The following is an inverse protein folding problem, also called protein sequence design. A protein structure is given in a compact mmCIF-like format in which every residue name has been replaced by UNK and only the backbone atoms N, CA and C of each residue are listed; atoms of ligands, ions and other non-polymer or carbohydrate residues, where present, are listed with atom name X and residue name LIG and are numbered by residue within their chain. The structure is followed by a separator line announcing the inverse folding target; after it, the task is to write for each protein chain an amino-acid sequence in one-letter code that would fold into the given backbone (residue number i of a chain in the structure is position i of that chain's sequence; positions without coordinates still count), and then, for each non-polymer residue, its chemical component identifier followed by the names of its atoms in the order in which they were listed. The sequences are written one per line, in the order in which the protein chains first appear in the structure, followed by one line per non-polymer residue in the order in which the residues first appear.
data_IF_125185919764
#
_entry.id   IF_125185919764
#
_cell.length_a   1.000
_cell.length_b   1.000
_cell.length_c   1.000
_cell.angle_alpha   90.00
_cell.angle_beta   90.00
_cell.angle_gamma   90.00
#
_symmetry.space_group_name_H-M   'P 1'
#
loop_
_entity.id
_entity.type
_entity.pdbx_description
1 polymer ?
#
# COMPACT_ATOMS: atom_id res chain seq x y z
N UNK A 1 -20.92 -7.09 8.30
CA UNK A 1 -19.87 -8.29 9.15
C UNK A 1 -19.15 -8.93 7.92
N UNK A 2 -17.90 -8.41 8.29
CA UNK A 2 -16.57 -9.20 7.37
C UNK A 2 -17.11 -10.76 7.56
N UNK A 3 -17.25 -11.82 6.68
CA UNK A 3 -17.07 -12.84 6.80
C UNK A 3 -16.18 -13.71 6.23
N UNK A 4 -15.36 -14.83 7.23
CA UNK A 4 -13.40 -15.08 7.21
C UNK A 4 -14.24 -16.23 6.84
N UNK A 5 -13.73 -16.94 5.87
CA UNK A 5 -13.06 -18.35 5.20
C UNK A 5 -12.14 -19.15 6.56
N UNK A 6 -12.63 -20.65 6.74
CA UNK A 6 -11.74 -21.28 7.19
C UNK A 6 -10.11 -21.32 7.41
N UNK A 7 -9.73 -20.92 6.13
CA UNK A 7 -8.56 -20.00 6.61
C UNK A 7 -8.19 -18.86 6.74
N UNK A 8 -9.26 -17.91 7.24
CA UNK A 8 -8.87 -17.00 7.83
C UNK A 8 -9.38 -15.14 6.35
N UNK A 9 -9.34 -15.54 5.45
CA UNK A 9 -9.48 -15.19 4.69
C UNK A 9 -10.87 -14.08 4.11
N UNK A 10 -11.18 -12.86 4.28
CA UNK A 10 -12.53 -12.52 3.85
C UNK A 10 -12.82 -13.14 2.71
N UNK A 11 -14.49 -13.17 3.09
CA UNK A 11 -15.05 -13.42 1.51
C UNK A 11 -16.23 -13.15 1.33
N UNK A 12 -17.05 -13.14 0.30
CA UNK A 12 -18.26 -12.07 -0.23
C UNK A 12 -17.93 -10.81 -0.38
N UNK A 13 -19.25 -9.65 -0.29
CA UNK A 13 -18.97 -8.55 -0.42
C UNK A 13 -18.06 -7.94 0.71
N UNK A 14 -17.98 -8.36 1.97
CA UNK A 14 -17.32 -8.48 3.14
C UNK A 14 -15.32 -8.25 2.75
N UNK A 15 -15.30 -8.80 1.78
CA UNK A 15 -13.55 -9.07 1.04
C UNK A 15 -13.39 -8.16 -0.07
N UNK A 16 -14.42 -7.25 -0.34
CA UNK A 16 -14.10 -6.31 -1.61
C UNK A 16 -14.29 -4.94 -0.52
N UNK A 17 -14.76 -4.92 0.66
CA UNK A 17 -14.97 -3.50 1.52
C UNK A 17 -13.35 -3.71 1.97
N UNK A 18 -13.22 -4.61 2.29
CA UNK A 18 -11.84 -4.68 3.25
C UNK A 18 -10.42 -4.37 2.48
N UNK A 19 -10.70 -5.22 1.40
CA UNK A 19 -9.66 -4.90 0.06
C UNK A 19 -9.11 -3.48 0.30
N UNK A 20 -10.90 -2.94 -0.55
CA UNK A 20 -10.93 -1.77 -1.03
C UNK A 20 -10.17 -0.63 0.25
N UNK A 21 -10.66 -0.67 1.20
CA UNK A 21 -9.77 -0.32 2.43
C UNK A 21 -8.33 -0.38 2.92
N UNK A 22 -7.91 -1.60 3.14
CA UNK A 22 -6.63 -1.88 2.98
C UNK A 22 -6.00 -1.10 2.27
N UNK A 23 -6.33 -1.31 0.75
CA UNK A 23 -5.62 -0.48 -0.51
C UNK A 23 -5.60 0.76 -0.28
N UNK A 24 -7.10 1.95 0.37
CA UNK A 24 -6.54 3.20 0.83
C UNK A 24 -5.34 3.41 1.85
N UNK A 25 -5.36 2.77 2.94
CA UNK A 25 -4.86 2.96 4.32
C UNK A 25 -3.48 2.31 3.58
N UNK A 26 -2.85 1.35 2.99
CA UNK A 26 -2.03 1.37 2.58
C UNK A 26 -1.29 2.71 1.68
N UNK A 27 -2.11 3.18 0.99
CA UNK A 27 -1.61 4.57 0.13
C UNK A 27 -1.52 5.57 0.80
N UNK A 28 -2.45 5.91 2.12
CA UNK A 28 -2.54 7.55 2.58
C UNK A 28 -1.10 7.48 4.06
N UNK A 29 -0.58 5.96 4.52
CA UNK A 29 0.32 5.69 5.66
C UNK A 29 1.08 4.97 5.50
N UNK A 30 1.76 4.18 4.29
CA UNK A 30 2.87 3.33 4.15
C UNK A 30 3.46 4.56 3.06
N UNK A 31 4.65 5.53 2.78
CA UNK A 31 5.49 6.44 2.35
C UNK A 31 5.62 5.61 1.04
N UNK A 32 5.98 6.08 -0.14
CA UNK A 32 5.62 5.21 -1.78
C UNK A 32 7.33 4.99 -1.30
N UNK A 33 7.91 6.26 -0.48
CA UNK A 33 9.71 5.86 -0.73
C UNK A 33 10.08 5.15 0.35
N UNK A 34 9.30 3.88 0.39
CA UNK A 34 10.06 2.82 1.75
C UNK A 34 10.54 2.06 1.08
N UNK A 35 11.64 1.83 0.91
CA UNK A 35 12.63 0.68 -0.06
C UNK A 35 11.56 -1.11 0.53
N UNK A 36 11.33 -1.44 1.56
CA UNK A 36 10.94 -2.73 2.11
C UNK A 36 9.95 -2.86 3.44
N UNK A 37 8.90 -3.23 3.37
CA UNK A 37 8.13 -3.44 3.83
C UNK A 37 8.24 -3.83 5.35
N UNK A 38 9.19 -4.52 5.16
CA UNK A 38 9.61 -5.12 6.48
C UNK A 38 10.43 -4.03 7.31
N UNK A 39 11.07 -3.05 6.77
CA UNK A 39 11.38 -2.19 7.15
C UNK A 39 10.35 -1.05 8.28
N UNK A 40 9.29 -1.13 7.90
CA UNK A 40 8.41 -0.62 8.45
C UNK A 40 8.10 -1.07 9.88
N UNK A 41 8.16 0.23 10.42
CA UNK A 41 8.36 -0.04 12.01
C UNK A 41 7.33 -0.22 12.25
N UNK A 42 7.11 -1.53 13.74
CA UNK A 42 6.31 -2.04 14.10
C UNK A 42 5.37 -1.30 14.93
N UNK A 43 5.67 -0.18 15.39
CA UNK A 43 4.54 0.92 16.41
C UNK A 43 3.79 1.44 15.16
N UNK A 44 4.23 1.48 13.60
CA UNK A 44 3.45 1.89 12.82
C UNK A 44 2.40 1.29 12.26
N UNK A 45 2.88 -0.47 12.34
CA UNK A 45 1.69 -1.48 12.25
C UNK A 45 0.87 -1.84 12.83
N UNK A 46 1.09 -1.36 14.16
CA UNK A 46 0.26 -1.72 15.22
C UNK A 46 -1.08 -0.55 14.81
N UNK A 47 -0.38 0.80 15.01
CA UNK A 47 -1.50 2.07 14.42
C UNK A 47 -2.52 1.55 13.42
N UNK A 48 -1.88 1.22 12.34
CA UNK A 48 -2.50 0.74 11.05
C UNK A 48 -3.78 -0.08 11.43
N UNK A 49 -3.17 -1.18 12.04
CA UNK A 49 -4.29 -2.47 12.77
C UNK A 49 -5.03 -1.93 14.14
N UNK A 50 -5.15 -1.13 14.86
CA UNK A 50 -5.89 -0.06 15.24
C UNK A 50 -7.18 0.58 14.39
N UNK A 51 -6.69 1.27 13.60
CA UNK A 51 -7.55 1.91 12.70
C UNK A 51 -8.69 0.99 11.46
N UNK A 52 -7.70 -0.56 11.45
CA UNK A 52 -8.29 -1.93 10.69
C UNK A 52 -9.39 -2.45 12.09
N UNK A 53 -8.81 -3.06 13.02
CA UNK A 53 -10.24 -3.03 14.01
C UNK A 53 -10.98 -2.20 14.71
N UNK A 54 -11.19 -1.21 14.43
CA UNK A 54 -12.25 0.08 14.90
C UNK A 54 -13.10 -0.08 13.89
N UNK A 55 -13.03 0.16 12.56
CA UNK A 55 -13.26 0.19 11.37
C UNK A 55 -14.29 -1.17 11.18
N UNK A 56 -13.64 -2.38 11.32
CA UNK A 56 -14.17 -3.69 10.98
C UNK A 56 -13.84 -4.26 12.68
N UNK A 57 -15.04 -5.30 12.76
CA UNK A 57 -15.38 -5.77 13.51
C UNK A 57 -14.77 -7.73 12.98
N UNK A 58 -13.50 -7.43 13.87
CA UNK A 58 -12.42 -8.37 13.09
C UNK A 58 -11.04 -8.67 14.95
N UNK A 59 -11.64 -9.97 15.11
CA UNK A 59 -10.27 -10.54 16.23
C UNK A 59 -8.96 -10.55 15.26
N UNK A 60 -7.98 -10.41 16.59
CA UNK A 60 -6.48 -10.30 16.86
C UNK A 60 -6.20 -11.22 16.04
N UNK A 61 -6.77 -12.47 15.51
CA UNK A 61 -6.49 -13.71 14.76
C UNK A 61 -6.07 -13.26 13.19
N UNK A 62 -7.22 -12.30 12.78
CA UNK A 62 -6.85 -11.61 11.75
C UNK A 62 -6.16 -10.53 10.97
N UNK A 63 -5.71 -10.34 12.19
CA UNK A 63 -4.02 -8.82 12.06
C UNK A 63 -3.18 -9.70 11.33
N UNK A 64 -2.63 -10.83 11.02
CA UNK A 64 -1.83 -11.27 10.40
C UNK A 64 -1.91 -10.99 8.84
N UNK A 65 -3.37 -11.48 8.97
CA UNK A 65 -4.10 -11.57 7.26
C UNK A 65 -3.81 -10.30 6.85
N UNK A 66 -4.56 -9.44 7.32
CA UNK A 66 -5.18 -7.93 7.28
C UNK A 66 -3.57 -7.51 6.86
N UNK A 67 -2.56 -7.36 7.71
CA UNK A 67 -1.47 -6.61 7.00
C UNK A 67 -0.96 -7.33 6.38
N UNK A 68 -0.79 -8.57 6.23
CA UNK A 68 -0.67 -9.37 5.00
C UNK A 68 -1.07 -8.65 3.45
N UNK A 69 -2.32 -8.76 3.65
CA UNK A 69 -2.95 -8.29 2.83
C UNK A 69 -2.81 -6.76 2.04
N UNK A 70 -2.81 -5.81 3.12
CA UNK A 70 -2.57 -4.52 3.01
C UNK A 70 -0.42 -4.22 2.06
N UNK A 71 0.10 -5.33 3.07
CA UNK A 71 1.36 -4.93 2.24
C UNK A 71 1.56 -5.22 0.88
N UNK A 72 0.70 -6.41 0.47
CA UNK A 72 0.64 -7.04 -1.35
C UNK A 72 -0.02 -5.76 -1.50
N UNK A 73 -1.18 -4.90 -1.31
CA UNK A 73 -1.73 -4.23 -2.08
C UNK A 73 -0.73 -3.10 -2.22
N UNK A 74 -0.32 -2.25 -1.23
CA UNK A 74 0.90 -1.41 -1.53
C UNK A 74 1.88 -1.43 -2.42
N UNK A 75 2.37 -2.79 -2.20
CA UNK A 75 3.45 -2.96 -3.14
C UNK A 75 2.97 -3.36 -4.37
N UNK A 76 1.77 -3.82 -4.84
CA UNK A 76 0.89 -4.24 -5.99
C UNK A 76 1.02 -2.45 -6.79
N UNK A 77 0.37 -1.59 -5.55
CA UNK A 77 0.46 0.16 -5.72
C UNK A 77 1.93 0.89 -6.54
N UNK A 78 2.98 0.15 -5.48
CA UNK A 78 3.93 1.03 -5.78
C UNK A 78 4.43 -0.25 -7.55
N UNK A 79 4.22 -0.66 -7.59
CA UNK A 79 4.50 -1.35 -8.60
C UNK A 79 4.19 -0.58 -10.38
N UNK A 80 2.81 -0.49 -10.07
CA UNK A 80 1.63 0.08 -11.16
C UNK A 80 2.44 1.65 -11.09
N UNK A 81 2.73 1.99 -10.21
CA UNK A 81 3.42 3.51 -10.33
C UNK A 81 5.28 3.95 -11.03
N UNK A 82 6.02 2.52 -10.48
CA UNK A 82 6.79 2.45 -11.66
C UNK A 82 6.88 1.95 -12.85
N UNK A 83 5.69 1.24 -13.26
CA UNK A 83 5.50 1.13 -14.45
C UNK A 83 5.00 2.45 -15.28
N UNK A 84 4.03 2.74 -15.10
CA UNK A 84 3.95 4.34 -15.54
C UNK A 84 5.39 5.54 -15.54
N UNK A 85 5.71 5.53 -14.05
CA UNK A 85 7.41 6.28 -14.61
C UNK A 85 8.40 5.34 -15.11
N UNK A 86 8.37 4.07 -15.88
CA UNK A 86 9.24 3.45 -17.19
C UNK A 86 8.45 4.18 -18.10
N UNK A 87 7.36 4.23 -18.67
CA UNK A 87 6.67 4.49 -19.82
C UNK A 87 6.87 6.50 -20.26
N UNK A 88 7.18 7.29 -19.32
CA UNK A 88 7.18 8.19 -19.30
C UNK A 88 8.66 8.51 -20.17
N UNK A 89 8.61 9.49 -20.93
CA UNK A 89 9.81 10.24 -22.31
C UNK A 89 9.76 11.27 -21.96
N UNK A 90 9.51 11.96 -20.57
CA UNK A 90 9.61 13.38 -20.20
C UNK A 90 9.32 13.70 -19.14
N UNK A 91 9.89 14.57 -18.63
CA UNK A 91 9.69 15.35 -17.16
C UNK A 91 8.50 15.69 -17.06
N UNK A 92 7.47 16.31 -18.16
CA UNK A 92 6.36 17.00 -18.02
C UNK A 92 5.39 15.47 -17.81
N UNK A 93 5.45 14.11 -18.44
CA UNK A 93 4.77 13.10 -18.44
C UNK A 93 4.99 12.63 -16.84
N UNK A 94 6.16 13.25 -16.37
CA UNK A 94 6.39 12.02 -14.70
C UNK A 94 5.60 12.89 -14.13
N UNK A 95 5.54 14.37 -14.03
CA UNK A 95 4.88 15.50 -13.53
C UNK A 95 3.34 14.93 -13.38
N UNK A 96 2.69 15.01 -14.57
CA UNK A 96 1.72 14.40 -14.75
C UNK A 96 0.91 13.61 -14.19
N UNK A 97 2.03 12.28 -14.40
CA UNK A 97 1.07 10.84 -13.57
C UNK A 97 1.56 11.06 -12.06
N UNK A 98 2.19 12.14 -11.20
CA UNK A 98 1.68 11.83 -9.79
C UNK A 98 0.33 12.36 -9.11
N UNK A 99 0.65 11.41 -8.46
CA UNK A 99 -0.74 11.11 -7.84
C UNK A 99 -0.97 12.01 -6.66
N UNK A 100 -2.58 12.74 -6.75
CA UNK A 100 -3.09 13.99 -6.25
C UNK A 100 -2.36 13.77 -4.58
N UNK A 101 -2.46 12.62 -3.80
CA UNK A 101 -2.38 13.05 -2.72
C UNK A 101 -1.03 12.78 -2.15
N UNK A 102 0.02 12.49 -3.10
CA UNK A 102 1.55 13.01 -2.89
C UNK A 102 2.17 14.07 -3.31
N UNK A 103 2.82 14.63 -2.10
CA UNK A 103 3.05 16.05 -2.75
C UNK A 103 4.69 16.42 -3.71
N UNK A 104 4.62 17.08 -4.34
CA UNK A 104 5.66 16.53 -5.45
C UNK A 104 7.36 16.58 -4.89
N UNK A 105 7.65 16.50 -3.90
CA UNK A 105 9.01 16.25 -3.64
C UNK A 105 9.25 14.83 -2.73
N UNK A 106 7.85 14.32 -2.36
CA UNK A 106 7.87 13.12 -1.90
C UNK A 106 7.70 11.76 -3.38
N UNK A 107 6.85 12.87 -4.65
CA UNK A 107 6.74 11.99 -6.12
C UNK A 107 8.08 11.92 -6.72
N UNK A 108 9.34 13.57 -6.34
CA UNK A 108 10.47 13.10 -6.99
C UNK A 108 11.62 12.34 -6.45
N UNK A 109 11.73 12.59 -5.21
CA UNK A 109 12.44 10.88 -4.40
C UNK A 109 12.00 9.58 -4.98
N UNK A 110 10.33 9.26 -5.23
CA UNK A 110 10.81 8.29 -5.55
C UNK A 110 10.88 7.15 -6.80
N UNK A 111 10.55 8.71 -7.58
CA UNK A 111 10.81 8.25 -9.22
C UNK A 111 12.57 8.17 -9.27
N UNK A 112 12.99 9.10 -8.26
CA UNK A 112 14.79 9.08 -8.50
C UNK A 112 15.29 7.28 -7.98
N UNK A 113 14.36 6.93 -7.06
CA UNK A 113 14.80 5.52 -6.45
C UNK A 113 15.00 4.71 -7.54
N UNK A 114 13.75 5.05 -8.10
CA UNK A 114 13.85 3.69 -9.48
C UNK A 114 15.07 4.20 -10.80
N UNK A 115 15.85 5.16 -10.42
CA UNK A 115 16.82 5.35 -11.48
C UNK A 115 17.68 4.92 -10.55
N UNK A 116 18.12 4.71 -9.06
CA UNK A 116 18.77 4.12 -8.38
C UNK A 116 18.81 3.10 -7.87
N UNK A 117 17.89 1.98 -8.98
CA UNK A 117 17.81 0.84 -8.24
C UNK A 117 18.23 -0.41 -9.79
N UNK A 118 18.46 0.74 -10.73
CA UNK A 118 18.54 -0.06 -11.70
C UNK A 118 20.18 -0.09 -11.95
N UNK A 119 20.69 -1.85 -12.11
CA UNK A 119 22.17 -2.31 -11.65
C UNK A 119 22.76 -2.74 -10.79
N UNK A 120 22.20 -4.54 -9.81
CA UNK A 120 23.23 -5.51 -10.12
C UNK A 120 22.29 -6.40 -10.38
#
# INVERSE_FOLDING_TARGET
MIRFNERGQAIEEGSVDLSTFLGSLGREMVPIAVDNWRGFKKKKLDRIWEIIEQKFVLDEHNKKYCLQSLGKLWKSYKSRLWEKIDTCKSQEELEAEKPKHIDSTHWKTFAKMKSCINFT
#
